data_IF_338562649143
#
_entry.id   IF_338562649143
#
_cell.length_a   1.000
_cell.length_b   1.000
_cell.length_c   1.000
_cell.angle_alpha   90.00
_cell.angle_beta   90.00
_cell.angle_gamma   90.00
#
_symmetry.space_group_name_H-M   'P 1'
#
loop_
_entity.id
_entity.type
_entity.pdbx_description
1 polymer ?
#
# COMPACT_ATOMS: atom_id res chain seq x y z
N UNK A 1 -22.83 8.32 -9.58
CA UNK A 1 -21.74 7.13 -8.83
C UNK A 1 -20.45 7.84 -9.68
N UNK A 2 -19.79 7.80 -8.26
CA UNK A 2 -17.89 8.42 -9.08
C UNK A 2 -17.48 7.02 -9.84
N UNK A 3 -17.19 7.74 -11.02
CA UNK A 3 -16.20 7.46 -12.05
C UNK A 3 -15.74 6.23 -11.69
N UNK A 4 -15.76 4.57 -11.67
CA UNK A 4 -15.65 3.04 -11.08
C UNK A 4 -14.21 2.54 -11.67
N UNK A 5 -13.48 3.27 -12.57
CA UNK A 5 -12.28 2.58 -12.57
C UNK A 5 -11.36 3.33 -12.05
N UNK A 6 -10.76 4.68 -12.31
CA UNK A 6 -9.49 5.14 -12.06
C UNK A 6 -9.62 5.46 -10.61
N UNK A 7 -10.49 5.65 -9.60
CA UNK A 7 -10.32 5.97 -8.49
C UNK A 7 -10.31 4.46 -7.54
N UNK A 8 -11.56 3.48 -8.29
CA UNK A 8 -10.57 2.27 -7.33
C UNK A 8 -9.39 1.25 -7.80
N UNK A 9 -8.62 2.01 -8.86
CA UNK A 9 -7.15 1.79 -9.41
C UNK A 9 -5.95 2.46 -8.48
N UNK A 10 -6.54 3.53 -8.01
CA UNK A 10 -5.72 4.14 -7.19
C UNK A 10 -5.89 3.78 -5.64
N UNK A 11 -6.94 3.42 -5.05
CA UNK A 11 -7.07 2.88 -4.20
C UNK A 11 -6.54 1.62 -3.75
N UNK A 12 -6.38 0.29 -5.06
CA UNK A 12 -5.42 -0.59 -5.04
C UNK A 12 -4.11 -0.35 -5.15
N UNK A 13 -4.11 0.83 -6.16
CA UNK A 13 -2.28 1.11 -6.01
C UNK A 13 -1.51 2.04 -5.02
N UNK A 14 -2.69 3.07 -4.31
CA UNK A 14 -2.05 2.88 -2.79
C UNK A 14 -1.90 1.97 -1.88
N UNK A 15 -2.89 1.04 -1.81
CA UNK A 15 -2.27 0.32 -0.71
C UNK A 15 -0.85 -0.54 -0.99
N UNK A 16 -1.19 -1.22 -1.86
CA UNK A 16 0.07 -1.86 -2.46
C UNK A 16 1.59 -1.17 -2.27
N UNK A 17 0.96 0.30 -2.19
CA UNK A 17 2.63 0.93 -1.84
C UNK A 17 2.74 1.23 -0.70
N UNK A 18 1.49 1.49 -0.05
CA UNK A 18 1.69 1.36 1.56
C UNK A 18 2.42 0.15 2.30
N UNK A 19 2.24 -1.03 1.43
CA UNK A 19 2.47 -2.38 1.68
C UNK A 19 4.19 -2.96 1.21
N UNK A 20 4.88 -1.58 0.77
CA UNK A 20 5.61 -2.06 -0.13
C UNK A 20 5.80 -3.32 -0.98
N UNK A 21 4.43 -3.22 -1.81
CA UNK A 21 4.75 -4.41 -3.14
C UNK A 21 4.96 -4.31 -4.25
N UNK A 22 6.53 -5.25 -4.15
CA UNK A 22 7.27 -5.49 -5.31
C UNK A 22 7.11 -6.22 -6.01
N UNK A 23 6.16 -7.49 -6.13
CA UNK A 23 5.86 -8.94 -6.88
C UNK A 23 4.03 -8.59 -6.35
N UNK A 24 4.43 -10.28 -6.59
CA UNK A 24 2.71 -10.92 -6.98
C UNK A 24 1.96 -11.24 -5.32
N UNK A 25 3.40 -11.47 -4.58
CA UNK A 25 3.03 -12.09 -3.24
C UNK A 25 3.04 -11.15 -2.09
N UNK A 26 2.24 -11.52 -1.28
CA UNK A 26 2.52 -10.48 -0.06
C UNK A 26 3.78 -10.61 0.67
N UNK A 27 3.90 -9.66 0.98
CA UNK A 27 5.53 -9.47 2.23
C UNK A 27 5.13 -10.37 3.06
N UNK A 28 5.72 -11.38 3.45
CA UNK A 28 6.04 -12.01 4.56
C UNK A 28 6.55 -11.73 5.51
N UNK A 29 6.14 -11.63 7.08
CA UNK A 29 6.41 -11.12 8.07
C UNK A 29 8.34 -11.04 8.19
N UNK A 30 9.14 -11.97 7.70
CA UNK A 30 10.23 -12.58 7.72
C UNK A 30 11.69 -12.45 6.75
N UNK A 31 10.95 -11.86 5.64
CA UNK A 31 11.94 -12.12 4.45
C UNK A 31 12.46 -10.76 4.22
N UNK A 32 14.41 -10.43 5.36
CA UNK A 32 15.26 -9.93 4.53
C UNK A 32 15.76 -10.23 2.87
N UNK A 33 15.16 -9.95 1.76
CA UNK A 33 15.49 -10.38 0.40
C UNK A 33 16.18 -8.95 -0.11
N UNK A 34 17.83 -9.85 -0.13
CA UNK A 34 18.43 -8.60 -0.83
C UNK A 34 18.89 -8.90 -2.65
N UNK A 35 18.49 -8.24 -3.20
CA UNK A 35 18.61 -8.28 -4.70
C UNK A 35 18.84 -6.61 -5.13
N UNK A 36 19.40 -5.89 -5.36
CA UNK A 36 19.09 -4.65 -5.95
C UNK A 36 18.91 -4.60 -7.78
N UNK A 37 18.46 -4.07 -8.20
CA UNK A 37 19.07 -3.82 -9.69
C UNK A 37 18.58 -2.36 -10.07
N UNK A 38 18.78 -1.27 -9.54
CA UNK A 38 18.39 0.14 -10.03
C UNK A 38 19.11 0.84 -11.21
N UNK A 39 19.61 0.57 -12.40
CA UNK A 39 19.80 1.87 -13.55
C UNK A 39 19.11 2.74 -13.97
N UNK A 40 19.69 3.78 -13.83
CA UNK A 40 18.97 5.15 -14.59
C UNK A 40 18.25 6.20 -13.78
N UNK A 41 19.38 6.85 -13.18
CA UNK A 41 18.67 8.73 -13.38
C UNK A 41 17.66 8.87 -13.33
N UNK A 42 17.50 9.76 -12.07
CA UNK A 42 16.89 11.26 -11.27
C UNK A 42 17.74 11.95 -10.87
N UNK A 43 18.45 12.71 -10.62
CA UNK A 43 19.36 13.44 -9.75
C UNK A 43 18.12 14.56 -9.34
N UNK A 44 17.63 14.43 -7.93
CA UNK A 44 17.61 14.90 -7.16
C UNK A 44 16.60 14.75 -5.58
N UNK A 45 17.50 13.48 -4.94
CA UNK A 45 16.85 12.58 -4.01
C UNK A 45 17.40 13.22 -2.95
N UNK A 46 18.00 14.26 -2.81
CA UNK A 46 19.18 14.44 -2.12
C UNK A 46 19.04 14.68 -0.95
N UNK A 47 18.09 13.80 0.12
CA UNK A 47 17.98 14.22 1.33
C UNK A 47 17.07 13.17 2.48
N UNK A 48 17.09 11.84 1.67
CA UNK A 48 16.85 10.90 2.26
C UNK A 48 17.54 9.55 1.62
N UNK A 49 18.12 9.03 2.70
CA UNK A 49 19.73 8.33 2.87
C UNK A 49 19.29 7.22 2.88
N UNK A 50 17.76 6.31 2.59
CA UNK A 50 17.09 5.04 3.04
C UNK A 50 15.97 4.81 1.38
N UNK A 51 16.26 5.87 0.62
CA UNK A 51 15.66 5.11 -0.66
C UNK A 51 16.45 3.98 -1.48
N UNK A 52 15.70 2.93 -1.41
CA UNK A 52 14.18 2.47 -1.33
C UNK A 52 14.27 1.67 0.46
N UNK A 53 13.34 2.54 0.75
CA UNK A 53 13.02 2.19 2.33
C UNK A 53 12.60 0.58 2.17
N UNK A 54 13.77 0.13 3.32
CA UNK A 54 13.70 -1.28 3.66
C UNK A 54 12.84 -1.85 3.83
N UNK A 55 11.89 -1.36 4.80
CA UNK A 55 10.69 -1.80 5.65
C UNK A 55 9.57 -0.79 4.90
N UNK A 56 9.39 0.11 4.14
CA UNK A 56 8.71 1.25 4.05
C UNK A 56 7.84 1.06 2.84
N UNK A 57 7.15 2.25 2.32
CA UNK A 57 6.20 2.20 1.14
C UNK A 57 7.13 1.85 0.09
N UNK A 58 6.46 0.97 -1.22
CA UNK A 58 7.03 0.63 -2.30
C UNK A 58 6.47 0.12 -3.37
N UNK A 59 6.35 0.73 -5.20
CA UNK A 59 5.47 0.04 -5.39
C UNK A 59 6.65 0.18 -7.06
N UNK A 60 6.17 -0.24 -7.98
CA UNK A 60 7.00 0.19 -9.17
C UNK A 60 6.13 1.18 -10.32
N UNK A 61 4.88 1.37 -9.87
CA UNK A 61 4.38 2.72 -10.43
C UNK A 61 4.21 3.87 -9.89
N UNK A 62 5.15 3.91 -8.69
CA UNK A 62 5.00 5.15 -7.40
C UNK A 62 6.25 5.85 -7.79
N UNK A 63 5.79 7.18 -8.05
CA UNK A 63 6.63 8.28 -7.73
C UNK A 63 7.65 8.50 -6.87
N UNK A 64 9.11 9.21 -7.15
CA UNK A 64 9.85 9.36 -6.17
C UNK A 64 9.34 9.88 -4.92
N UNK A 65 8.28 10.84 -5.10
CA UNK A 65 7.91 12.20 -4.53
C UNK A 65 6.87 11.41 -3.90
N UNK A 66 6.01 10.44 -4.59
CA UNK A 66 4.96 9.85 -3.66
C UNK A 66 5.19 8.86 -2.42
N UNK A 67 6.85 8.19 -2.81
CA UNK A 67 6.94 7.62 -1.60
C UNK A 67 7.70 8.21 -0.51
N UNK A 68 8.23 9.42 -1.18
CA UNK A 68 8.75 10.17 -0.28
C UNK A 68 7.83 10.54 0.95
N UNK A 69 6.10 11.91 0.58
CA UNK A 69 5.25 11.53 0.81
C UNK A 69 4.41 10.36 1.48
N UNK A 70 4.72 9.73 1.35
CA UNK A 70 4.16 8.32 1.88
C UNK A 70 5.73 7.89 3.39
N UNK A 71 6.60 8.16 3.12
CA UNK A 71 7.23 7.81 4.23
C UNK A 71 7.23 8.63 5.49
N UNK A 72 7.88 10.22 5.03
CA UNK A 72 7.20 11.56 5.89
C UNK A 72 5.89 11.06 6.66
N UNK A 73 5.03 10.88 6.28
CA UNK A 73 3.60 10.53 6.74
C UNK A 73 3.40 9.67 7.90
N UNK A 74 4.10 8.47 7.63
CA UNK A 74 4.40 6.77 7.99
C UNK A 74 5.34 7.21 9.42
N UNK A 75 6.75 8.27 9.17
CA UNK A 75 7.58 8.38 10.22
C UNK A 75 7.05 9.35 11.18
N UNK A 76 6.03 10.30 10.95
CA UNK A 76 5.17 11.43 11.58
C UNK A 76 4.16 10.61 12.66
N UNK A 77 3.53 9.56 12.10
CA UNK A 77 2.69 8.71 13.11
C UNK A 77 3.77 7.56 13.97
N UNK A 78 4.61 7.53 13.83
CA UNK A 78 5.60 6.33 14.30
C UNK A 78 5.49 5.21 13.63
N UNK A 79 5.01 4.90 12.51
CA UNK A 79 4.67 3.68 11.59
C UNK A 79 6.29 3.56 10.88
N UNK A 80 6.96 2.69 11.41
CA UNK A 80 8.10 1.69 10.65
C UNK A 80 7.68 1.30 9.54
N UNK A 81 6.34 0.57 9.35
CA UNK A 81 6.00 -0.60 8.58
C UNK A 81 4.62 -0.28 8.60
N UNK A 82 3.58 -0.13 7.83
CA UNK A 82 2.17 -0.43 7.45
C UNK A 82 2.34 -2.06 7.15
N UNK A 83 1.81 -2.96 8.53
CA UNK A 83 0.80 -4.02 8.14
C UNK A 83 0.29 -4.09 9.28
N UNK A 84 -0.77 -4.12 8.31
CA UNK A 84 -2.45 -4.44 9.02
C UNK A 84 -2.51 -5.81 9.26
N UNK A 85 -3.19 -5.94 10.73
CA UNK A 85 -3.34 -7.26 11.10
C UNK A 85 -4.43 -8.13 10.79
N UNK A 86 -4.69 -9.04 9.52
CA UNK A 86 -5.76 -9.65 9.03
C UNK A 86 -6.16 -11.14 10.00
N UNK A 87 -5.90 -10.90 10.87
CA UNK A 87 -6.15 -12.02 12.02
C UNK A 87 -7.22 -11.32 12.96
N UNK A 88 -7.18 -9.85 13.35
CA UNK A 88 -7.70 -8.93 13.98
C UNK A 88 -9.36 -8.86 13.70
N UNK A 89 -9.87 -8.33 13.86
CA UNK A 89 -11.26 -7.03 13.61
C UNK A 89 -10.39 -6.11 12.61
N UNK A 90 -10.82 -5.11 11.58
CA UNK A 90 -10.52 -4.36 11.14
C UNK A 90 -10.27 -3.13 12.00
N UNK A 91 -11.82 -2.92 12.55
CA UNK A 91 -12.04 -1.90 13.88
C UNK A 91 -10.76 -2.15 14.88
N UNK A 92 -10.26 -3.02 15.05
CA UNK A 92 -9.49 -3.13 16.04
C UNK A 92 -8.46 -1.85 16.12
N UNK A 93 -8.03 -1.40 17.47
CA UNK A 93 -7.02 -0.12 17.39
C UNK A 93 -5.93 -0.02 16.86
N UNK A 94 -5.01 -0.93 16.66
CA UNK A 94 -3.85 -1.09 15.66
C UNK A 94 -4.36 -0.77 14.31
N UNK A 95 -5.20 -1.79 13.71
CA UNK A 95 -6.09 -1.83 12.17
C UNK A 95 -6.70 -0.52 12.04
N UNK A 96 -7.44 0.41 12.81
CA UNK A 96 -8.01 1.84 13.24
C UNK A 96 -7.17 2.82 12.50
N UNK A 97 -6.14 2.72 13.58
CA UNK A 97 -4.77 3.77 13.29
C UNK A 97 -3.94 3.68 12.01
N UNK A 98 -3.06 2.16 11.08
CA UNK A 98 -2.98 2.30 10.05
C UNK A 98 -3.78 2.61 9.34
N UNK A 99 -5.21 1.85 8.80
CA UNK A 99 -6.28 2.48 7.92
C UNK A 99 -6.61 4.30 8.02
N UNK A 100 -6.62 4.67 9.32
CA UNK A 100 -6.35 6.34 9.39
C UNK A 100 -5.48 7.11 8.65
N UNK A 101 -4.07 6.52 8.78
CA UNK A 101 -2.54 7.00 8.11
C UNK A 101 -2.90 6.75 6.66
N UNK A 102 -3.70 5.90 6.04
CA UNK A 102 -4.10 5.25 4.63
C UNK A 102 -4.64 6.69 4.13
N UNK A 103 -5.72 6.75 4.95
CA UNK A 103 -6.69 7.89 4.66
C UNK A 103 -6.18 9.05 4.17
N UNK A 104 -5.75 9.64 5.55
CA UNK A 104 -4.80 10.87 5.39
C UNK A 104 -3.56 11.15 4.46
N UNK A 105 -2.95 9.80 4.44
CA UNK A 105 -1.99 9.99 3.27
C UNK A 105 -2.40 10.01 1.85
N UNK A 106 -3.41 9.21 1.76
CA UNK A 106 -4.49 8.87 0.13
C UNK A 106 -4.33 10.69 -0.13
N UNK A 107 -5.11 11.89 0.76
CA UNK A 107 -5.55 12.87 0.76
C UNK A 107 -4.29 13.62 0.80
N UNK A 108 -3.16 13.23 1.34
CA UNK A 108 -1.81 14.00 1.12
C UNK A 108 -1.45 13.76 -0.20
N UNK A 109 -1.42 12.63 -0.98
CA UNK A 109 -0.80 12.78 -2.42
C UNK A 109 -1.75 13.18 -3.39
N UNK A 110 -3.23 13.50 -2.96
CA UNK A 110 -4.21 13.95 -3.92
C UNK A 110 -3.57 15.40 -4.01
N UNK A 111 -3.72 16.04 -2.57
CA UNK A 111 -3.27 17.33 -2.37
C UNK A 111 -1.79 18.38 -3.05
N UNK A 112 -1.23 17.22 -3.17
CA UNK A 112 -0.08 16.97 -3.79
C UNK A 112 0.14 16.86 -5.57
N UNK A 113 -1.19 15.97 -5.96
CA UNK A 113 -0.99 16.27 -6.85
C UNK A 113 -0.18 15.12 -7.96
N UNK A 114 -0.07 14.31 -6.50
CA UNK A 114 0.43 13.07 -7.01
C UNK A 114 -0.56 11.57 -7.56
N UNK A 115 -1.73 11.86 -6.87
CA UNK A 115 -2.91 11.28 -7.32
C UNK A 115 -4.00 11.91 -8.35
N UNK A 116 -4.14 11.77 -9.33
CA UNK A 116 -4.50 12.75 -10.86
C UNK A 116 -5.77 11.55 -10.81
N UNK A 117 -6.55 12.40 -12.02
CA UNK A 117 -7.85 11.50 -12.42
C UNK A 117 -9.22 11.34 -11.72
N UNK A 118 -9.07 11.99 -10.34
CA UNK A 118 -10.45 12.01 -9.57
C UNK A 118 -10.75 13.58 -9.41
N UNK A 119 -11.93 13.47 -9.69
CA UNK A 119 -12.71 14.59 -9.07
C UNK A 119 -12.67 15.08 -7.39
N UNK A 120 -12.01 16.28 -7.01
CA UNK A 120 -12.18 16.22 -5.69
C UNK A 120 -13.12 17.41 -5.35
N UNK A 121 -14.31 17.92 -6.09
CA UNK A 121 -15.85 18.40 -5.44
C UNK A 121 -16.57 16.93 -5.16
N UNK A 122 -16.10 15.66 -5.65
CA UNK A 122 -16.74 14.66 -6.09
C UNK A 122 -16.74 13.35 -4.78
N UNK A 123 -15.06 13.83 -4.56
CA UNK A 123 -14.62 12.93 -3.13
C UNK A 123 -13.85 13.23 -1.93
N UNK A 124 -14.80 13.17 -1.49
CA UNK A 124 -14.33 13.44 0.49
C UNK A 124 -13.65 12.81 1.34
N UNK A 125 -13.41 12.76 1.99
CA UNK A 125 -12.37 12.28 3.36
C UNK A 125 -13.26 10.72 3.73
N UNK A 126 -14.90 10.08 3.70
CA UNK A 126 -15.45 9.61 3.76
C UNK A 126 -15.21 8.86 2.75
N UNK A 127 -15.73 9.34 1.77
CA UNK A 127 -15.60 8.62 0.43
C UNK A 127 -14.39 7.49 0.41
N UNK A 128 -13.35 7.93 0.75
CA UNK A 128 -11.89 7.20 0.45
C UNK A 128 -11.86 6.50 1.52
N UNK A 129 -12.39 6.92 2.95
CA UNK A 129 -12.59 6.10 3.93
C UNK A 129 -12.65 4.54 3.83
N UNK A 130 -14.42 4.76 3.17
CA UNK A 130 -15.15 3.87 2.92
C UNK A 130 -14.74 2.46 1.42
N UNK A 131 -14.10 3.61 0.46
CA UNK A 131 -14.00 2.69 -0.39
C UNK A 131 -11.82 1.54 0.16
N UNK A 132 -11.40 2.53 1.05
CA UNK A 132 -10.30 1.55 1.76
C UNK A 132 -10.50 0.78 2.47
N UNK A 133 -11.26 0.40 3.51
CA UNK A 133 -12.54 0.01 4.06
C UNK A 133 -12.87 -1.05 3.55
N UNK A 134 -13.26 -1.19 2.17
CA UNK A 134 -14.20 -2.39 1.34
C UNK A 134 -13.17 -2.70 0.96
N UNK A 135 -11.99 -2.12 0.08
CA UNK A 135 -10.95 -2.55 -0.43
C UNK A 135 -10.12 -4.08 0.49
N UNK A 136 -10.07 -3.69 1.81
CA UNK A 136 -9.30 -4.12 2.54
C UNK A 136 -10.07 -5.13 3.46
N UNK A 137 -11.46 -5.28 3.09
CA UNK A 137 -12.15 -6.04 3.90
C UNK A 137 -12.69 -7.08 2.82
N UNK A 138 -12.72 -7.00 1.55
CA UNK A 138 -13.35 -7.16 0.74
C UNK A 138 -12.29 -8.41 0.01
N UNK A 139 -11.18 -7.31 -0.58
CA UNK A 139 -10.30 -8.16 -1.05
C UNK A 139 -8.91 -8.31 0.15
N UNK A 140 -7.97 -7.86 0.52
CA UNK A 140 -6.98 -8.21 1.36
C UNK A 140 -7.05 -9.17 2.31
N UNK A 141 -8.24 -9.05 3.07
CA UNK A 141 -8.54 -10.31 4.02
C UNK A 141 -9.16 -11.75 3.16
N UNK A 142 -9.92 -11.59 2.11
CA UNK A 142 -10.05 -13.02 1.42
C UNK A 142 -8.70 -13.19 0.83
N UNK A 143 -7.78 -12.83 0.07
CA UNK A 143 -6.86 -12.83 -0.35
C UNK A 143 -6.12 -13.41 0.60
N UNK A 144 -5.45 -12.47 1.75
CA UNK A 144 -4.75 -13.29 2.65
C UNK A 144 -5.45 -14.69 3.68
N UNK A 145 -7.15 -15.01 4.04
CA UNK A 145 -7.63 -15.89 4.17
C UNK A 145 -7.59 -17.24 3.15
N UNK A 146 -7.29 -16.98 1.57
CA UNK A 146 -7.00 -17.68 0.80
C UNK A 146 -5.73 -18.31 0.81
N UNK A 147 -4.75 -17.46 1.36
CA UNK A 147 -3.05 -18.14 1.03
C UNK A 147 -2.84 -18.47 2.16
N UNK A 148 -3.51 -18.37 3.23
CA UNK A 148 -3.06 -18.69 4.67
C UNK A 148 -3.70 -20.02 5.08
N UNK A 149 -5.03 -20.49 4.53
CA UNK A 149 -6.05 -21.54 4.25
C UNK A 149 -5.39 -22.57 3.49
N UNK A 150 -4.43 -22.46 2.55
CA UNK A 150 -3.79 -23.28 2.18
C UNK A 150 -2.28 -24.21 3.10
N UNK A 151 -2.83 -25.80 2.85
CA UNK A 151 -1.51 -26.74 3.42
C UNK A 151 -0.68 -26.23 2.55
N UNK A 152 0.75 -26.75 3.18
CA UNK A 152 1.75 -26.05 2.21
C UNK A 152 1.68 -26.94 1.06
N UNK A 153 1.09 -28.17 0.89
CA UNK A 153 1.38 -28.28 -0.40
C UNK A 153 0.78 -27.98 -1.61
N UNK A 154 -0.43 -27.13 -1.36
CA UNK A 154 -1.23 -26.66 -2.82
C UNK A 154 -0.63 -25.34 -2.65
N UNK A 155 0.48 -24.57 -1.92
CA UNK A 155 1.15 -23.09 -2.53
C UNK A 155 2.62 -23.43 -3.63
N UNK A 156 2.80 -24.92 -3.41
CA UNK A 156 3.63 -24.95 -5.05
C UNK A 156 2.89 -25.44 -6.46
N UNK A 157 1.96 -25.49 -5.59
CA UNK A 157 0.96 -26.21 -7.36
C UNK A 157 0.68 -24.97 -8.23
N UNK A 158 0.39 -24.01 -7.08
CA UNK A 158 0.18 -22.85 -7.82
C UNK A 158 1.22 -21.64 -8.42
N UNK A 159 2.53 -21.80 -7.51
CA UNK A 159 3.11 -21.11 -8.08
C UNK A 159 3.82 -22.22 -9.73
N UNK A 160 3.12 -23.28 -9.91
CA UNK A 160 3.78 -23.69 -11.24
C UNK A 160 2.95 -23.67 -12.69
N UNK A 161 2.02 -22.64 -12.29
CA UNK A 161 0.81 -22.42 -13.06
C UNK A 161 0.76 -21.08 -13.27
N UNK A 162 1.70 -20.42 -13.37
CA UNK A 162 1.52 -19.00 -13.02
C UNK A 162 2.96 -18.52 -14.18
#
# INVERSE_FOLDING_TARGET
MPQGGEFAHLIRQHFATLLGWKGKTLPSHDEQDSHMNINDGLEDLSSNPDYPYRNGPGHPSASPKTLAIMWRMMSEDQIDSFRPNFNQPIDSPDNVHLLDLAVKTFLELFKCKEYTGIDMDNVNEEIIRNAIHCHVTWQLRRRYRQENKWEPGKKAEHSKNV
#
